data_IF_506017638468
#
_entry.id   IF_506017638468
#
_cell.length_a   1.000
_cell.length_b   1.000
_cell.length_c   1.000
_cell.angle_alpha   90.00
_cell.angle_beta   90.00
_cell.angle_gamma   90.00
#
_symmetry.space_group_name_H-M   'P 1'
#
loop_
_entity.id
_entity.type
_entity.pdbx_description
1 polymer ?
#
# COMPACT_ATOMS: atom_id res chain seq x y z
N UNK A 1 -27.88 -15.23 -16.12
CA UNK A 1 -28.87 -14.21 -15.08
C UNK A 1 -27.31 -14.52 -13.84
N UNK A 2 -26.69 -15.49 -13.72
CA UNK A 2 -25.57 -15.71 -12.63
C UNK A 2 -23.98 -14.66 -13.04
N UNK A 3 -24.20 -14.24 -14.39
CA UNK A 3 -22.94 -13.60 -14.62
C UNK A 3 -22.99 -11.82 -14.58
N UNK A 4 -24.39 -11.95 -14.26
CA UNK A 4 -24.82 -9.86 -13.95
C UNK A 4 -24.74 -10.12 -12.38
N UNK A 5 -25.00 -11.13 -11.55
CA UNK A 5 -24.96 -10.87 -9.90
C UNK A 5 -23.25 -11.07 -9.72
N UNK A 6 -22.17 -11.77 -10.28
CA UNK A 6 -20.72 -11.55 -9.97
C UNK A 6 -20.38 -9.97 -10.89
N UNK A 7 -20.66 -9.19 -11.32
CA UNK A 7 -20.39 -7.94 -11.63
C UNK A 7 -21.10 -6.62 -10.89
N UNK A 8 -21.93 -7.12 -9.87
CA UNK A 8 -22.76 -6.20 -8.76
C UNK A 8 -22.28 -6.48 -7.40
N UNK A 9 -21.61 -7.80 -7.00
CA UNK A 9 -20.64 -7.83 -5.42
C UNK A 9 -19.50 -6.84 -5.49
N UNK A 10 -18.87 -6.39 -6.16
CA UNK A 10 -17.77 -5.77 -6.66
C UNK A 10 -18.05 -4.37 -5.60
N UNK A 11 -18.82 -3.77 -5.65
CA UNK A 11 -19.00 -2.23 -5.01
C UNK A 11 -19.80 -2.12 -4.21
N UNK A 12 -20.16 -2.61 -3.03
CA UNK A 12 -21.20 -2.51 -1.80
C UNK A 12 -20.59 -1.68 -0.50
N UNK A 13 -19.78 -1.18 -0.85
CA UNK A 13 -19.09 0.42 0.26
C UNK A 13 -19.19 1.35 -0.26
N UNK A 14 -20.49 1.79 -1.24
CA UNK A 14 -20.94 3.33 -0.65
C UNK A 14 -21.19 3.90 0.50
N UNK A 15 -20.00 4.45 1.12
CA UNK A 15 -20.54 5.47 2.36
C UNK A 15 -21.48 6.62 2.03
N UNK A 16 -23.02 6.07 1.66
CA UNK A 16 -23.93 6.79 1.78
C UNK A 16 -24.57 7.64 2.37
N UNK A 17 -23.44 8.32 3.38
CA UNK A 17 -24.41 9.37 4.69
C UNK A 17 -23.79 10.64 4.75
N UNK A 18 -22.94 11.24 3.51
CA UNK A 18 -22.92 12.53 3.33
C UNK A 18 -23.95 13.61 3.54
N UNK A 19 -25.50 13.35 3.34
CA UNK A 19 -26.63 14.12 3.12
C UNK A 19 -26.41 14.54 4.53
N UNK A 20 -26.42 14.01 5.44
CA UNK A 20 -27.26 14.42 6.84
C UNK A 20 -26.24 14.09 8.18
N UNK A 21 -24.91 14.13 8.07
CA UNK A 21 -23.84 14.24 8.93
C UNK A 21 -22.57 14.16 8.20
N UNK A 22 -21.73 14.09 9.00
CA UNK A 22 -19.94 14.05 8.92
C UNK A 22 -19.61 12.16 8.08
N UNK A 23 -19.38 12.69 7.31
CA UNK A 23 -18.27 11.44 6.28
C UNK A 23 -17.20 10.84 6.70
N UNK A 24 -16.63 9.81 6.91
CA UNK A 24 -15.26 9.32 7.14
C UNK A 24 -14.99 8.15 6.90
N UNK A 25 -13.91 8.41 5.87
CA UNK A 25 -13.49 7.39 4.61
C UNK A 25 -12.84 5.77 5.26
N UNK A 26 -13.30 4.50 5.13
CA UNK A 26 -12.34 4.03 5.72
C UNK A 26 -10.92 4.05 5.68
N UNK A 27 -10.25 3.53 6.85
CA UNK A 27 -8.99 3.68 6.59
C UNK A 27 -8.68 2.41 6.10
N UNK A 28 -7.17 2.68 5.44
CA UNK A 28 -6.39 1.75 4.84
C UNK A 28 -5.03 2.26 4.42
N UNK A 29 -4.19 1.43 4.16
CA UNK A 29 -3.05 1.83 3.93
C UNK A 29 -2.94 2.46 3.03
N UNK A 30 -1.94 3.48 3.38
CA UNK A 30 -1.58 4.78 1.88
C UNK A 30 -0.41 4.38 1.42
N UNK A 31 0.29 3.50 1.31
CA UNK A 31 1.50 2.64 0.63
C UNK A 31 1.02 2.23 -0.83
N UNK A 32 -0.26 1.65 -0.07
CA UNK A 32 -0.31 0.49 -1.53
C UNK A 32 -0.88 1.23 -3.17
N UNK A 33 -0.77 0.69 -3.63
CA UNK A 33 -0.50 1.51 -5.21
C UNK A 33 -0.02 2.33 -5.85
N UNK A 34 0.96 3.05 -4.43
CA UNK A 34 1.73 4.19 -4.46
C UNK A 34 3.30 4.29 -4.90
N UNK A 35 3.51 2.97 -4.89
CA UNK A 35 5.02 2.54 -4.80
C UNK A 35 6.03 3.91 -5.65
N UNK A 36 5.43 4.41 -6.49
CA UNK A 36 6.34 5.36 -7.77
C UNK A 36 6.25 6.37 -7.30
N UNK A 37 5.61 6.66 -6.08
CA UNK A 37 5.18 8.14 -5.47
C UNK A 37 6.13 7.79 -4.09
N UNK A 38 6.63 6.31 -3.72
CA UNK A 38 7.63 6.53 -2.38
C UNK A 38 9.02 7.24 -2.86
N UNK A 39 9.25 8.14 -2.64
CA UNK A 39 11.02 8.75 -2.16
C UNK A 39 11.84 8.39 -1.06
N UNK A 40 13.33 7.42 -1.43
CA UNK A 40 14.15 7.52 -0.07
C UNK A 40 15.09 8.58 -0.55
N UNK A 41 15.45 9.61 0.31
CA UNK A 41 16.64 10.35 0.33
C UNK A 41 18.28 9.53 0.08
N UNK A 42 18.09 8.51 0.86
CA UNK A 42 19.40 7.36 0.73
C UNK A 42 18.95 6.08 0.57
N UNK A 43 19.85 5.38 -0.26
CA UNK A 43 19.66 3.81 -0.57
C UNK A 43 20.83 3.31 -0.83
N UNK A 44 20.91 2.41 0.60
CA UNK A 44 21.91 1.51 0.27
C UNK A 44 22.43 0.35 -0.44
N UNK A 45 23.41 0.00 -1.16
CA UNK A 45 23.81 -0.87 -1.81
C UNK A 45 23.35 -0.52 -3.41
N UNK A 46 23.04 0.70 -4.15
CA UNK A 46 22.55 1.25 -4.70
C UNK A 46 24.16 1.55 -6.06
N UNK A 47 25.40 1.72 -5.10
CA UNK A 47 26.82 1.66 -6.00
C UNK A 47 27.45 0.32 -5.95
N UNK A 48 26.88 -0.90 -5.55
CA UNK A 48 27.23 -2.21 -5.58
C UNK A 48 27.55 -2.12 -4.02
N UNK A 49 27.72 -4.02 -3.89
CA UNK A 49 27.80 -4.73 -2.53
C UNK A 49 28.24 -3.69 -1.18
N UNK A 50 26.93 -3.76 -0.43
CA UNK A 50 27.56 -3.44 0.72
C UNK A 50 27.25 -3.83 2.07
N UNK A 51 27.94 -4.02 3.09
CA UNK A 51 27.43 -5.03 4.08
C UNK A 51 26.71 -4.08 5.31
N UNK A 52 25.97 -4.71 5.67
CA UNK A 52 25.50 -4.08 6.95
C UNK A 52 25.13 -5.01 7.94
N UNK A 53 24.65 -4.52 9.17
CA UNK A 53 24.39 -5.17 10.59
C UNK A 53 23.35 -5.26 11.01
N UNK A 54 23.28 -6.62 11.31
CA UNK A 54 21.65 -7.05 11.80
C UNK A 54 21.32 -7.36 13.07
N UNK A 55 20.67 -7.53 13.95
CA UNK A 55 20.53 -8.48 14.66
C UNK A 55 21.05 -9.72 14.81
N UNK A 56 21.35 -10.87 13.73
CA UNK A 56 21.79 -11.68 13.30
C UNK A 56 23.48 -11.70 13.05
N UNK A 57 23.62 -10.76 12.72
CA UNK A 57 25.16 -10.57 12.48
C UNK A 57 25.21 -9.56 11.50
N UNK A 58 26.41 -9.32 10.61
CA UNK A 58 26.90 -8.17 9.06
C UNK A 58 26.17 -9.55 8.01
N UNK A 59 25.79 -8.82 6.99
CA UNK A 59 25.08 -9.48 6.09
C UNK A 59 25.73 -8.45 4.88
N UNK A 60 26.05 -9.09 3.81
CA UNK A 60 26.24 -8.24 2.30
C UNK A 60 25.15 -8.40 1.66
N UNK A 61 24.27 -6.76 1.53
CA UNK A 61 23.79 -6.48 0.49
C UNK A 61 23.87 -6.45 -0.69
N UNK A 62 23.95 -7.48 -1.89
CA UNK A 62 24.08 -7.31 -2.75
C UNK A 62 23.13 -6.45 -4.11
#
# INVERSE_FOLDING_TARGET
>A
MVLVLYRINVMLFEHHDCGRGACYPAMGDLLLGREQSLRSSSTCGLMGSEVVCTPHGQVMLV
#
